data_IF_860303395879
#
_entry.id   IF_860303395879
#
_cell.length_a   1.000
_cell.length_b   1.000
_cell.length_c   1.000
_cell.angle_alpha   90.00
_cell.angle_beta   90.00
_cell.angle_gamma   90.00
#
_symmetry.space_group_name_H-M   'P 1'
#
loop_
_entity.id
_entity.type
_entity.pdbx_description
1 polymer ?
#
# COMPACT_ATOMS: atom_id res chain seq x y z
N UNK A 1 49.35 9.16 -50.06
CA UNK A 1 49.06 9.45 -48.37
C UNK A 1 47.86 9.83 -48.71
N UNK A 2 46.90 9.58 -47.63
CA UNK A 2 46.45 10.84 -46.89
C UNK A 2 44.58 10.89 -48.25
N UNK A 3 43.12 10.88 -47.48
CA UNK A 3 42.75 10.08 -46.18
C UNK A 3 41.83 9.22 -46.93
N UNK A 4 41.66 7.88 -46.47
CA UNK A 4 40.16 7.16 -46.07
C UNK A 4 40.17 7.13 -44.90
N UNK A 5 39.06 7.04 -44.02
CA UNK A 5 38.27 7.31 -42.60
C UNK A 5 38.37 8.93 -42.22
N UNK A 6 37.22 9.29 -42.35
CA UNK A 6 36.44 10.32 -41.30
C UNK A 6 35.16 10.71 -41.89
N UNK A 7 34.06 9.91 -41.86
CA UNK A 7 32.83 9.98 -41.84
C UNK A 7 31.94 9.34 -41.43
N UNK A 8 32.10 8.00 -40.62
CA UNK A 8 31.73 7.38 -39.69
C UNK A 8 31.90 7.81 -38.57
N UNK A 9 32.56 8.44 -38.03
CA UNK A 9 33.23 8.37 -36.57
C UNK A 9 32.25 9.69 -35.71
N UNK A 10 31.40 10.48 -36.86
CA UNK A 10 30.64 11.98 -36.40
C UNK A 10 29.41 10.96 -35.98
N UNK A 11 28.64 10.19 -36.69
CA UNK A 11 27.46 9.39 -36.25
C UNK A 11 27.12 8.47 -34.73
N UNK A 12 28.30 8.18 -34.33
CA UNK A 12 28.15 6.97 -33.29
C UNK A 12 28.49 8.09 -32.43
N UNK A 13 28.62 9.16 -32.26
CA UNK A 13 28.78 10.17 -30.91
C UNK A 13 27.55 11.11 -30.53
N UNK A 14 26.21 10.82 -31.75
CA UNK A 14 24.88 11.07 -31.40
C UNK A 14 23.87 10.17 -30.68
N UNK A 15 24.39 8.70 -30.50
CA UNK A 15 24.26 7.53 -30.29
C UNK A 15 24.11 7.42 -28.57
N UNK A 16 25.17 8.05 -28.08
CA UNK A 16 25.60 8.22 -26.41
C UNK A 16 24.90 8.91 -25.43
N UNK A 17 24.48 10.58 -26.56
CA UNK A 17 23.64 11.21 -25.71
C UNK A 17 22.15 11.23 -25.49
N UNK A 18 21.68 9.77 -25.83
CA UNK A 18 20.36 9.59 -25.49
C UNK A 18 20.11 8.66 -24.37
N UNK A 19 21.25 8.20 -23.35
CA UNK A 19 21.34 8.27 -22.15
C UNK A 19 20.65 9.11 -21.49
N UNK A 20 19.39 9.52 -21.59
CA UNK A 20 18.50 10.41 -20.70
C UNK A 20 18.54 9.95 -19.26
N UNK A 21 18.85 10.60 -18.57
CA UNK A 21 19.17 10.25 -17.30
C UNK A 21 17.33 9.45 -17.27
N UNK A 22 17.58 8.58 -17.00
CA UNK A 22 16.07 7.96 -16.03
C UNK A 22 16.59 8.78 -15.01
N UNK A 23 15.32 9.24 -14.48
CA UNK A 23 15.31 10.03 -12.54
C UNK A 23 15.51 8.47 -12.17
N UNK A 24 16.18 8.40 -11.26
CA UNK A 24 16.30 7.25 -10.20
C UNK A 24 14.59 7.40 -9.54
N UNK A 25 14.21 7.71 -10.01
CA UNK A 25 12.36 7.39 -9.48
C UNK A 25 11.95 6.39 -10.01
N UNK A 26 12.27 4.98 -10.16
CA UNK A 26 11.44 3.68 -10.13
C UNK A 26 9.87 3.96 -9.72
N UNK A 27 9.05 3.30 -10.23
CA UNK A 27 8.02 3.40 -9.74
C UNK A 27 7.84 2.42 -8.43
N UNK A 28 8.01 2.86 -7.20
CA UNK A 28 8.02 2.01 -5.80
C UNK A 28 6.42 1.09 -6.46
N UNK A 29 6.87 0.16 -5.00
CA UNK A 29 5.07 -0.75 -5.21
C UNK A 29 4.42 0.15 -3.66
N UNK A 30 3.18 0.51 -3.53
CA UNK A 30 2.46 0.65 -2.21
C UNK A 30 3.12 0.15 -0.94
N UNK A 31 3.72 -1.18 -0.76
CA UNK A 31 4.68 -1.49 0.43
C UNK A 31 5.76 -0.70 0.32
N UNK A 32 6.71 -0.64 -0.67
CA UNK A 32 7.95 0.02 -0.58
C UNK A 32 7.33 1.66 -0.21
N UNK A 33 6.28 2.44 -0.59
CA UNK A 33 6.09 3.77 -0.29
C UNK A 33 5.84 3.59 1.53
N UNK A 34 5.45 2.34 2.01
CA UNK A 34 5.32 2.51 3.56
C UNK A 34 6.38 2.36 3.98
N UNK A 35 7.96 1.41 3.67
CA UNK A 35 9.11 1.15 3.90
C UNK A 35 10.10 2.45 3.99
N UNK A 36 9.84 3.64 3.01
CA UNK A 36 10.55 4.44 2.38
C UNK A 36 10.12 5.28 3.61
N UNK A 37 8.99 5.57 4.62
CA UNK A 37 8.55 6.79 5.45
C UNK A 37 9.10 6.78 6.80
N UNK A 38 9.81 7.80 6.79
CA UNK A 38 10.12 8.05 8.53
C UNK A 38 9.10 7.86 9.57
N UNK A 39 7.74 7.63 9.46
CA UNK A 39 6.84 7.54 10.50
C UNK A 39 7.06 6.63 11.55
N UNK A 40 7.36 5.06 10.92
CA UNK A 40 7.19 4.11 12.07
C UNK A 40 9.33 4.11 11.78
N UNK A 41 9.06 4.08 12.85
CA UNK A 41 10.71 3.46 13.47
C UNK A 41 10.99 2.21 13.17
N UNK A 42 9.90 0.76 13.19
CA UNK A 42 10.13 -0.20 12.79
C UNK A 42 8.86 -0.42 12.40
N UNK A 43 8.68 -1.44 11.14
CA UNK A 43 7.85 -2.56 10.66
C UNK A 43 7.77 -3.50 10.77
N UNK A 44 7.27 -4.54 12.03
CA UNK A 44 7.76 -5.76 12.49
C UNK A 44 6.85 -6.16 10.96
N UNK A 45 5.78 -6.22 10.65
CA UNK A 45 5.04 -7.15 9.30
C UNK A 45 3.68 -6.27 9.11
N UNK A 46 4.06 -6.63 7.76
CA UNK A 46 2.50 -6.73 6.59
C UNK A 46 2.40 -7.66 6.31
N UNK A 47 0.64 -7.68 7.04
CA UNK A 47 -0.31 -8.61 6.98
C UNK A 47 -0.50 -8.91 5.60
N UNK A 48 -0.76 -7.69 4.49
CA UNK A 48 -1.22 -7.71 3.47
C UNK A 48 -1.93 -6.15 2.74
N UNK A 49 -2.54 -6.26 1.78
CA UNK A 49 -2.95 -4.90 1.29
C UNK A 49 -4.40 -5.37 0.11
N UNK A 50 -5.14 -4.06 0.14
CA UNK A 50 -6.47 -4.30 -0.28
C UNK A 50 -6.36 -3.19 -1.53
N UNK A 51 -6.72 -2.97 -2.28
CA UNK A 51 -6.32 -2.29 -3.54
C UNK A 51 -8.22 -1.96 -3.56
N UNK A 52 -8.48 -0.37 -2.90
CA UNK A 52 -9.44 0.38 -3.10
C UNK A 52 -9.78 0.58 -4.43
N UNK A 53 -9.09 1.63 -4.98
CA UNK A 53 -9.13 1.78 -6.23
C UNK A 53 -8.01 1.72 -7.28
N UNK A 54 -8.08 2.31 -8.65
CA UNK A 54 -6.69 1.93 -9.17
C UNK A 54 -5.33 2.79 -8.70
N UNK A 55 -5.93 3.45 -7.92
CA UNK A 55 -4.52 4.47 -7.63
C UNK A 55 -4.44 4.66 -6.16
N UNK A 56 -5.10 3.56 -4.90
CA UNK A 56 -5.55 3.92 -3.60
C UNK A 56 -5.22 2.45 -3.18
N UNK A 57 -4.59 2.00 -2.72
CA UNK A 57 -4.52 0.63 -1.70
C UNK A 57 -4.39 1.05 -0.37
N UNK A 58 -5.52 -0.16 0.28
CA UNK A 58 -4.72 0.05 1.83
C UNK A 58 -3.34 -1.12 1.89
N UNK A 59 -2.85 -0.91 3.30
CA UNK A 59 -2.06 -2.09 3.84
C UNK A 59 -2.28 -1.80 5.41
N UNK A 60 -2.61 -3.48 5.30
CA UNK A 60 -3.02 -3.45 7.01
C UNK A 60 -1.10 -4.38 7.15
N UNK A 61 -0.78 -3.57 8.44
CA UNK A 61 0.92 -3.65 9.18
C UNK A 61 0.73 -3.55 10.69
N UNK A 62 1.88 -4.33 11.39
CA UNK A 62 2.18 -4.16 12.62
C UNK A 62 3.31 -3.62 12.93
N UNK A 63 3.45 -1.92 13.68
CA UNK A 63 5.04 -1.11 13.57
C UNK A 63 4.93 -0.45 14.61
N UNK A 64 6.07 0.26 15.06
CA UNK A 64 6.04 0.95 16.38
C UNK A 64 6.10 2.67 15.60
N UNK A 65 4.88 3.19 15.86
CA UNK A 65 4.99 4.95 15.43
C UNK A 65 4.57 5.27 16.64
N UNK A 66 3.67 5.16 17.61
CA UNK A 66 3.61 5.70 18.79
C UNK A 66 3.06 4.76 19.70
N UNK A 67 4.05 3.47 19.57
CA UNK A 67 3.72 2.32 20.23
C UNK A 67 3.30 1.41 19.37
N UNK A 68 3.94 -0.05 20.37
CA UNK A 68 3.00 -1.24 18.82
C UNK A 68 1.87 -1.36 19.16
N UNK A 69 1.04 -1.23 17.47
CA UNK A 69 -0.21 -1.67 17.34
C UNK A 69 -0.37 -1.96 15.62
N UNK A 70 -1.20 -2.64 15.51
CA UNK A 70 -2.11 -2.83 14.07
C UNK A 70 -2.50 -1.37 13.80
N UNK A 71 -1.55 -1.29 11.99
CA UNK A 71 -2.17 0.00 11.76
C UNK A 71 -2.45 -0.21 10.01
N UNK A 72 -3.81 0.35 9.87
CA UNK A 72 -4.16 0.60 8.34
C UNK A 72 -3.72 1.82 7.63
N UNK A 73 -2.84 1.38 6.73
CA UNK A 73 -1.82 2.39 5.77
C UNK A 73 -2.85 2.49 4.79
N UNK A 74 -2.63 4.18 4.55
CA UNK A 74 -3.28 4.79 3.18
C UNK A 74 -2.72 4.79 2.22
N UNK A 75 -2.49 3.87 1.42
CA UNK A 75 -1.43 4.64 0.16
C UNK A 75 -1.83 4.93 -0.94
N UNK A 76 -1.26 5.89 -1.57
CA UNK A 76 -1.82 6.56 -3.05
C UNK A 76 -0.93 6.77 -4.21
N UNK A 77 -1.30 6.37 -4.63
CA UNK A 77 -0.42 6.62 -6.50
C UNK A 77 -0.23 8.11 -6.76
N UNK A 78 0.23 9.15 -6.70
CA UNK A 78 0.60 10.30 -7.35
C UNK A 78 1.35 10.45 -8.60
N UNK A 79 0.66 10.63 -9.78
CA UNK A 79 0.64 10.45 -10.88
C UNK A 79 1.75 11.74 -11.58
N UNK A 80 1.75 12.72 -10.51
CA UNK A 80 2.36 13.77 -10.93
C UNK A 80 4.30 13.28 -10.13
N UNK A 81 4.57 12.61 -9.47
CA UNK A 81 5.62 12.08 -8.64
C UNK A 81 6.17 11.36 -9.11
N UNK A 82 4.83 10.66 -9.94
CA UNK A 82 5.29 8.57 -10.64
C UNK A 82 5.26 7.80 -9.51
N UNK A 83 5.41 8.15 -7.99
CA UNK A 83 5.31 7.15 -6.70
C UNK A 83 4.18 6.81 -6.13
N UNK A 84 4.03 6.03 -5.18
CA UNK A 84 3.01 5.86 -4.15
C UNK A 84 3.68 6.58 -2.95
N UNK A 85 2.08 6.75 -2.20
CA UNK A 85 3.10 7.51 -0.97
C UNK A 85 2.06 7.44 0.14
N UNK A 86 2.80 6.97 1.21
CA UNK A 86 1.69 6.70 2.45
C UNK A 86 0.89 8.50 2.82
N UNK A 87 -0.50 8.48 2.67
CA UNK A 87 -1.36 9.49 2.71
C UNK A 87 -1.98 9.41 4.27
N UNK A 88 -1.98 8.62 4.61
CA UNK A 88 -3.21 8.35 5.70
C UNK A 88 -2.59 7.15 6.62
N UNK A 89 -2.71 7.22 7.97
CA UNK A 89 -2.48 6.20 9.42
C UNK A 89 -3.39 5.83 9.93
N UNK A 90 -4.07 4.95 10.32
CA UNK A 90 -5.22 5.07 11.12
C UNK A 90 -4.63 3.73 12.61
N UNK A 91 -4.60 4.06 13.23
CA UNK A 91 -4.14 3.08 14.44
C UNK A 91 -5.65 2.12 14.84
N UNK A 92 -5.57 0.48 14.37
CA UNK A 92 -6.91 -0.26 14.58
C UNK A 92 -6.73 -0.47 16.19
N UNK A 93 -5.54 -0.33 16.65
CA UNK A 93 -5.45 -0.96 18.48
C UNK A 93 -5.53 -2.46 18.19
N UNK A 94 -4.64 -3.15 18.95
CA UNK A 94 -4.60 -4.75 18.86
C UNK A 94 -6.05 -5.30 19.69
N UNK A 95 -6.66 -5.94 18.69
CA UNK A 95 -7.92 -6.44 19.15
C UNK A 95 -7.24 -7.14 20.71
N UNK A 96 -8.96 -7.56 20.87
CA UNK A 96 -8.96 -7.84 22.88
C UNK A 96 -10.06 -8.83 22.89
N UNK A 97 -9.61 -9.76 24.12
CA UNK A 97 -10.59 -10.63 23.91
C UNK A 97 -12.35 -10.25 24.31
N UNK A 98 -12.52 -8.74 24.89
CA UNK A 98 -14.22 -8.54 25.24
C UNK A 98 -14.24 -7.71 24.01
N UNK A 99 -13.44 -7.74 22.93
CA UNK A 99 -14.28 -6.91 21.76
C UNK A 99 -15.51 -8.12 21.13
N UNK A 100 -16.62 -7.94 20.69
CA UNK A 100 -17.63 -8.60 19.64
C UNK A 100 -16.72 -8.87 18.49
N UNK A 101 -17.59 -10.08 18.43
CA UNK A 101 -16.87 -11.00 17.32
C UNK A 101 -16.68 -10.31 15.55
N UNK A 102 -17.88 -8.68 15.19
CA UNK A 102 -17.54 -8.06 14.58
C UNK A 102 -17.22 -6.65 14.86
N UNK A 103 -16.25 -6.12 14.68
CA UNK A 103 -16.43 -4.69 14.96
C UNK A 103 -16.26 -3.42 13.69
N UNK A 104 -16.87 -2.75 13.38
CA UNK A 104 -16.44 -1.50 12.74
C UNK A 104 -15.41 -0.62 13.34
N UNK A 105 -14.14 -0.16 13.03
CA UNK A 105 -13.24 0.49 13.66
C UNK A 105 -13.05 1.89 12.93
N UNK A 106 -13.31 1.94 11.26
CA UNK A 106 -13.39 2.93 10.56
C UNK A 106 -14.30 3.10 9.36
N UNK A 107 -14.76 4.00 9.35
CA UNK A 107 -15.81 4.15 8.25
C UNK A 107 -15.51 5.13 7.53
N UNK A 108 -14.65 5.37 6.65
CA UNK A 108 -14.27 6.41 5.70
C UNK A 108 -15.03 6.98 5.00
N UNK A 109 -15.29 8.23 5.15
CA UNK A 109 -15.86 8.96 4.18
C UNK A 109 -15.45 9.21 3.04
N UNK A 110 -14.40 8.48 2.60
CA UNK A 110 -13.65 8.24 1.02
C UNK A 110 -13.81 6.72 0.63
N UNK A 111 -14.59 6.15 1.11
CA UNK A 111 -15.54 4.89 0.15
C UNK A 111 -14.43 3.77 0.74
N UNK A 112 -14.30 3.67 1.60
CA UNK A 112 -14.04 2.58 2.76
C UNK A 112 -14.78 2.06 4.02
N UNK A 113 -14.68 0.85 4.97
CA UNK A 113 -15.13 0.26 6.15
C UNK A 113 -14.25 -0.39 6.39
N UNK A 114 -13.84 -0.60 7.53
CA UNK A 114 -12.58 -1.18 7.83
C UNK A 114 -13.05 -1.34 9.56
N UNK A 115 -12.56 -2.83 9.86
CA UNK A 115 -12.51 -3.33 11.20
C UNK A 115 -12.10 -4.80 11.52
N UNK A 116 -12.52 -5.18 12.67
CA UNK A 116 -12.24 -6.72 13.26
C UNK A 116 -13.45 -7.53 12.82
N UNK A 117 -12.59 -9.04 12.87
CA UNK A 117 -13.90 -9.98 12.76
C UNK A 117 -12.91 -11.51 13.50
N UNK A 118 -13.63 -12.23 13.98
CA UNK A 118 -12.90 -13.20 14.92
C UNK A 118 -13.55 -14.24 14.62
N UNK A 119 -12.92 -15.54 13.97
CA UNK A 119 -13.23 -16.65 13.56
C UNK A 119 -14.10 -16.63 11.95
N UNK A 120 -13.26 -15.99 11.21
CA UNK A 120 -14.11 -15.57 9.88
C UNK A 120 -15.94 -15.94 10.14
N UNK A 121 -16.53 -15.41 11.31
CA UNK A 121 -17.78 -15.08 10.87
C UNK A 121 -18.61 -15.21 10.15
N UNK A 122 -19.78 -15.68 10.11
CA UNK A 122 -21.02 -15.90 8.50
C UNK A 122 -21.09 -14.41 7.90
N UNK A 123 -20.89 -13.61 9.04
CA UNK A 123 -21.68 -12.07 8.84
C UNK A 123 -20.97 -11.32 7.35
N UNK A 124 -19.94 -11.84 6.97
CA UNK A 124 -18.97 -11.17 5.74
C UNK A 124 -19.31 -11.72 4.82
N UNK A 125 -20.14 -13.08 4.29
CA UNK A 125 -19.80 -14.20 3.73
C UNK A 125 -20.97 -13.62 2.59
N UNK A 126 -21.89 -12.54 2.60
CA UNK A 126 -22.78 -11.76 1.45
C UNK A 126 -22.18 -10.79 1.22
N UNK A 127 -21.60 -9.98 1.77
CA UNK A 127 -20.56 -8.56 1.45
C UNK A 127 -19.81 -8.40 0.09
N UNK A 128 -20.37 -8.24 -0.93
CA UNK A 128 -19.42 -7.81 -2.46
C UNK A 128 -18.44 -7.03 -1.70
N UNK A 129 -17.46 -6.78 -2.50
CA UNK A 129 -15.93 -6.63 -2.41
C UNK A 129 -15.40 -6.16 -0.88
N UNK A 130 -15.81 -7.20 -0.17
CA UNK A 130 -15.17 -6.94 1.42
C UNK A 130 -13.62 -8.40 1.32
N UNK A 131 -12.47 -7.93 1.87
CA UNK A 131 -11.66 -8.85 2.01
C UNK A 131 -11.66 -8.95 3.65
N UNK A 132 -10.84 -9.91 4.00
CA UNK A 132 -10.49 -10.39 5.16
C UNK A 132 -8.54 -10.71 5.33
N UNK A 133 -8.19 -10.02 6.23
CA UNK A 133 -6.55 -10.22 6.15
C UNK A 133 -6.63 -10.86 7.19
N UNK A 134 -5.98 -12.07 7.72
CA UNK A 134 -6.14 -12.36 8.59
C UNK A 134 -4.72 -11.94 9.35
N UNK A 135 -4.51 -12.07 10.92
CA UNK A 135 -4.04 -11.12 11.51
C UNK A 135 -3.12 -12.87 12.42
N UNK A 136 -1.59 -13.48 11.70
CA UNK A 136 -1.62 -14.56 11.86
C UNK A 136 -0.61 -14.73 13.61
N UNK A 137 -0.22 -13.59 14.29
CA UNK A 137 0.31 -13.14 15.10
C UNK A 137 -1.13 -13.02 16.36
N UNK A 138 -2.29 -13.31 15.98
CA UNK A 138 -3.66 -13.40 16.64
C UNK A 138 -4.73 -13.52 16.57
N UNK A 139 -4.87 -15.43 16.85
CA UNK A 139 -5.15 -16.54 16.16
C UNK A 139 -6.44 -16.18 16.67
N UNK A 140 -7.31 -16.51 15.42
CA UNK A 140 -8.66 -16.16 15.29
C UNK A 140 -9.49 -14.71 14.97
N UNK A 141 -8.41 -13.76 14.46
CA UNK A 141 -8.76 -12.57 14.51
C UNK A 141 -8.19 -12.52 13.07
N UNK A 142 -9.16 -11.30 12.31
CA UNK A 142 -8.93 -10.64 11.19
C UNK A 142 -9.40 -9.98 11.35
N UNK A 143 -8.79 -8.39 9.98
CA UNK A 143 -9.34 -7.51 9.16
C UNK A 143 -10.40 -7.48 8.18
N UNK A 144 -11.75 -6.65 8.58
CA UNK A 144 -12.00 -7.05 7.35
C UNK A 144 -11.74 -5.70 6.89
N UNK A 145 -11.99 -5.28 5.23
CA UNK A 145 -12.23 -4.17 4.78
C UNK A 145 -13.02 -4.12 3.63
N UNK A 146 -13.41 -3.20 3.49
CA UNK A 146 -14.97 -3.55 2.85
C UNK A 146 -15.16 -2.16 1.72
N UNK A 147 -15.18 -2.07 0.55
CA UNK A 147 -15.13 -0.79 -0.48
C UNK A 147 -16.76 -0.55 -0.37
N UNK A 148 -16.65 0.94 -0.05
CA UNK A 148 -18.12 1.41 -0.85
C UNK A 148 -18.61 1.27 -2.03
N UNK A 149 -19.81 0.55 -1.84
CA UNK A 149 -20.34 0.84 -3.55
C UNK A 149 -20.39 1.71 -4.06
N UNK A 150 -19.47 2.01 -5.43
CA UNK A 150 -19.56 2.76 -6.28
C UNK A 150 -20.64 2.74 -6.32
N UNK A 151 -21.71 4.28 -6.78
CA UNK A 151 -22.82 4.31 -7.66
C UNK A 151 -22.64 4.39 -8.80
N UNK A 152 -21.74 4.28 -9.52
CA UNK A 152 -21.31 4.30 -10.98
C UNK A 152 -22.85 3.99 -12.02
#
# INVERSE_FOLDING_TARGET
MKVVISLISVSLLILLASCIQAEEGGVNTPEEAIRQTDKFSDIDQIYGSHEIRGNQTLILLKGTYTGEAIWLADVQFVKAKNHWVLEGLTNMKVPTKDMGSFVTRIESGEGYKAGYIKDGSNELQAKADTTIIDLDDHEGWGVWIQKAKSND
#
